data_IF_887552374639
#
_entry.id   IF_887552374639
#
_cell.length_a   1.000
_cell.length_b   1.000
_cell.length_c   1.000
_cell.angle_alpha   90.00
_cell.angle_beta   90.00
_cell.angle_gamma   90.00
#
_symmetry.space_group_name_H-M   'P 1'
#
loop_
_entity.id
_entity.type
_entity.pdbx_description
1 polymer ?
2 non-polymer ?
3 non-polymer ?
4 non-polymer ?
5 water ?
#
# COMPACT_ATOMS: atom_id res chain seq x y z
N UNK A 2 -10.07 -18.22 21.84
CA UNK A 2 -8.95 -17.31 22.28
C UNK A 2 -8.95 -16.04 21.45
N UNK A 3 -7.96 -15.19 21.65
CA UNK A 3 -7.93 -13.89 21.00
C UNK A 3 -7.55 -14.02 19.51
N UNK A 4 -8.27 -13.30 18.63
CA UNK A 4 -7.90 -13.30 17.20
C UNK A 4 -6.67 -12.45 16.94
N UNK A 5 -5.80 -12.93 16.05
CA UNK A 5 -4.70 -12.15 15.50
C UNK A 5 -5.31 -11.11 14.54
N UNK A 6 -4.93 -9.84 14.69
CA UNK A 6 -5.41 -8.77 13.81
C UNK A 6 -4.29 -8.27 12.91
N UNK A 7 -4.58 -8.27 11.60
CA UNK A 7 -3.59 -7.91 10.60
C UNK A 7 -4.12 -6.75 9.79
N UNK A 8 -3.37 -5.68 9.69
CA UNK A 8 -3.68 -4.54 8.83
C UNK A 8 -2.85 -4.69 7.55
N UNK A 9 -3.50 -4.57 6.40
CA UNK A 9 -2.85 -4.66 5.09
C UNK A 9 -3.06 -3.36 4.35
N UNK A 10 -1.97 -2.72 3.97
CA UNK A 10 -1.98 -1.53 3.12
C UNK A 10 -2.59 -1.81 1.76
N UNK A 11 -3.08 -0.80 1.07
CA UNK A 11 -3.55 -0.91 -0.29
C UNK A 11 -2.52 -0.52 -1.31
N UNK A 12 -2.15 0.75 -1.47
CA UNK A 12 -1.24 1.11 -2.55
C UNK A 12 0.15 0.56 -2.27
N UNK A 13 0.70 -0.14 -3.25
CA UNK A 13 2.04 -0.73 -3.13
C UNK A 13 2.06 -2.12 -2.49
N UNK A 14 0.92 -2.62 -2.03
CA UNK A 14 0.81 -3.90 -1.36
C UNK A 14 -0.28 -4.73 -2.01
N UNK A 15 -1.50 -4.21 -2.12
CA UNK A 15 -2.56 -4.86 -2.85
C UNK A 15 -2.69 -4.36 -4.27
N UNK A 16 -2.55 -3.07 -4.44
CA UNK A 16 -2.78 -2.37 -5.70
C UNK A 16 -1.49 -1.81 -6.27
N UNK A 17 -1.25 -2.04 -7.57
CA UNK A 17 -0.03 -1.57 -8.22
C UNK A 17 -0.01 -0.07 -8.62
N UNK A 18 0.14 0.69 -7.58
CA UNK A 18 0.26 2.16 -7.70
C UNK A 18 1.43 2.59 -8.57
N UNK A 19 2.60 2.04 -8.34
CA UNK A 19 3.82 2.50 -9.05
C UNK A 19 3.71 2.21 -10.55
N UNK A 20 3.33 0.99 -10.92
CA UNK A 20 3.16 0.64 -12.31
C UNK A 20 2.02 1.36 -12.99
N UNK A 21 0.91 1.51 -12.28
CA UNK A 21 -0.24 2.25 -12.83
C UNK A 21 0.14 3.70 -13.11
N UNK A 22 0.80 4.33 -12.15
CA UNK A 22 1.27 5.68 -12.28
C UNK A 22 2.16 5.83 -13.52
N UNK A 23 3.19 5.00 -13.61
CA UNK A 23 4.15 5.17 -14.71
C UNK A 23 3.45 5.03 -16.05
N UNK A 24 2.58 4.06 -16.21
CA UNK A 24 1.94 3.82 -17.48
C UNK A 24 1.07 5.04 -17.84
N UNK A 25 0.33 5.59 -16.88
CA UNK A 25 -0.55 6.70 -17.22
C UNK A 25 0.21 7.98 -17.40
N UNK A 26 1.29 8.14 -16.70
CA UNK A 26 2.18 9.32 -16.86
C UNK A 26 2.76 9.36 -18.25
N UNK A 27 3.32 8.23 -18.68
CA UNK A 27 3.92 8.12 -20.03
C UNK A 27 2.88 8.35 -21.12
N UNK A 28 1.66 7.87 -20.96
CA UNK A 28 0.56 8.03 -21.91
C UNK A 28 0.15 9.50 -22.01
N UNK A 29 -0.01 10.16 -20.88
CA UNK A 29 -0.52 11.54 -20.86
C UNK A 29 0.57 12.51 -21.26
N UNK A 30 1.90 12.38 -20.76
CA UNK A 30 3.09 13.24 -20.89
C UNK A 30 4.24 12.55 -21.66
N UNK A 31 4.01 12.16 -22.92
CA UNK A 31 5.02 11.43 -23.69
C UNK A 31 6.29 12.25 -23.97
N UNK A 32 6.15 13.56 -23.84
CA UNK A 32 7.18 14.57 -24.00
C UNK A 32 8.20 14.63 -22.89
N UNK A 33 7.83 14.10 -21.73
CA UNK A 33 8.54 14.42 -20.52
C UNK A 33 9.36 13.20 -20.12
N UNK A 34 10.41 13.45 -19.35
CA UNK A 34 11.25 12.36 -18.87
C UNK A 34 10.44 11.67 -17.78
N UNK A 35 10.81 10.44 -17.51
CA UNK A 35 10.13 9.65 -16.47
C UNK A 35 11.15 8.83 -15.70
N UNK A 36 10.71 8.18 -14.61
CA UNK A 36 11.59 7.37 -13.78
C UNK A 36 11.18 5.91 -13.91
N UNK A 37 12.06 5.06 -14.46
CA UNK A 37 11.76 3.65 -14.58
C UNK A 37 11.69 3.09 -13.17
N UNK A 38 10.92 2.03 -13.00
CA UNK A 38 10.66 1.50 -11.63
C UNK A 38 11.89 1.02 -10.92
N UNK A 39 12.91 0.47 -11.82
CA UNK A 39 14.20 0.06 -11.22
C UNK A 39 14.99 1.25 -10.66
N UNK A 40 14.67 2.50 -11.08
CA UNK A 40 15.35 3.66 -10.61
C UNK A 40 14.60 4.47 -9.56
N UNK A 41 13.45 3.98 -9.12
CA UNK A 41 12.72 4.67 -8.10
C UNK A 41 13.45 4.62 -6.78
N UNK A 42 13.54 5.76 -6.14
CA UNK A 42 14.08 5.87 -4.82
C UNK A 42 13.27 6.84 -3.97
N UNK A 43 13.04 6.49 -2.59
CA UNK A 43 12.20 7.44 -1.78
C UNK A 43 10.74 7.12 -1.97
N UNK A 44 9.99 7.24 -0.90
CA UNK A 44 8.62 6.85 -0.90
C UNK A 44 7.79 7.66 -1.86
N UNK A 45 7.91 8.98 -1.80
CA UNK A 45 7.00 9.86 -2.53
C UNK A 45 7.39 9.99 -3.99
N UNK A 46 6.66 9.46 -4.96
CA UNK A 46 6.88 9.58 -6.43
C UNK A 46 7.10 11.06 -6.82
N UNK A 47 6.23 11.93 -6.34
CA UNK A 47 6.25 13.32 -6.79
C UNK A 47 7.53 14.02 -6.40
N UNK A 48 8.12 13.68 -5.26
CA UNK A 48 9.38 14.28 -4.83
C UNK A 48 10.52 13.89 -5.75
N UNK A 49 10.56 12.65 -6.24
CA UNK A 49 11.60 12.24 -7.17
C UNK A 49 11.40 12.89 -8.53
N UNK A 50 10.17 12.92 -9.05
CA UNK A 50 9.88 13.63 -10.30
C UNK A 50 10.18 15.14 -10.18
N UNK A 51 9.91 15.73 -9.03
CA UNK A 51 10.15 17.15 -8.75
C UNK A 51 11.65 17.43 -8.85
N UNK A 52 12.66 16.52 -8.43
CA UNK A 52 14.13 16.66 -8.69
C UNK A 52 14.50 16.51 -10.14
N UNK A 53 13.69 15.80 -10.91
CA UNK A 53 14.06 15.44 -12.26
C UNK A 53 13.88 16.60 -13.25
N UNK A 54 12.91 17.50 -13.01
CA UNK A 54 12.57 18.68 -13.86
C UNK A 54 11.55 19.57 -13.13
N UNK A 55 11.76 20.89 -13.14
CA UNK A 55 10.70 21.80 -12.66
C UNK A 55 9.35 21.61 -13.40
N UNK A 56 8.28 21.60 -12.59
CA UNK A 56 6.91 21.39 -13.05
C UNK A 56 6.46 19.94 -12.96
N UNK A 57 7.40 19.00 -12.84
CA UNK A 57 7.08 17.58 -13.01
C UNK A 57 6.43 17.01 -11.76
N UNK A 58 6.67 17.54 -10.59
CA UNK A 58 5.90 17.13 -9.43
C UNK A 58 4.40 17.35 -9.62
N UNK A 59 4.02 18.51 -10.12
CA UNK A 59 2.63 18.86 -10.34
C UNK A 59 2.02 17.98 -11.42
N UNK A 60 2.77 17.64 -12.48
CA UNK A 60 2.27 16.73 -13.51
C UNK A 60 2.06 15.33 -12.90
N UNK A 61 3.02 14.90 -12.10
CA UNK A 61 2.88 13.57 -11.47
C UNK A 61 1.60 13.54 -10.63
N UNK A 62 1.40 14.52 -9.77
CA UNK A 62 0.22 14.57 -8.87
C UNK A 62 -1.05 14.52 -9.67
N UNK A 63 -1.07 15.20 -10.81
CA UNK A 63 -2.27 15.23 -11.64
C UNK A 63 -2.68 13.84 -12.16
N UNK A 64 -1.75 12.88 -12.26
CA UNK A 64 -2.10 11.54 -12.67
C UNK A 64 -2.96 10.87 -11.60
N UNK A 65 -2.53 10.96 -10.32
CA UNK A 65 -3.36 10.24 -9.31
C UNK A 65 -4.58 11.00 -8.82
N UNK A 66 -4.67 12.29 -9.12
CA UNK A 66 -5.86 13.07 -8.86
C UNK A 66 -6.93 12.84 -9.92
N UNK A 67 -6.58 12.23 -11.03
CA UNK A 67 -7.55 12.00 -12.10
C UNK A 67 -8.55 10.90 -11.81
N UNK A 68 -9.75 11.12 -12.27
CA UNK A 68 -10.82 10.13 -12.22
C UNK A 68 -10.33 8.83 -12.82
N UNK A 69 -10.66 7.75 -12.12
CA UNK A 69 -10.38 6.37 -12.51
C UNK A 69 -8.96 5.91 -12.30
N UNK A 70 -8.08 6.76 -11.77
CA UNK A 70 -6.73 6.31 -11.47
C UNK A 70 -6.71 5.17 -10.45
N UNK A 71 -7.34 5.39 -9.30
CA UNK A 71 -7.36 4.35 -8.26
C UNK A 71 -8.16 3.14 -8.67
N UNK A 72 -9.31 3.35 -9.29
CA UNK A 72 -10.17 2.25 -9.63
C UNK A 72 -9.50 1.28 -10.61
N UNK A 73 -8.72 1.80 -11.52
CA UNK A 73 -8.13 1.02 -12.63
C UNK A 73 -6.76 0.42 -12.27
N UNK A 74 -6.28 0.62 -11.05
CA UNK A 74 -5.01 -0.06 -10.65
C UNK A 74 -5.18 -1.57 -10.73
N UNK A 75 -4.14 -2.25 -11.21
CA UNK A 75 -4.14 -3.73 -11.21
C UNK A 75 -3.71 -4.25 -9.86
N UNK A 76 -4.26 -5.38 -9.42
CA UNK A 76 -3.72 -6.01 -8.21
C UNK A 76 -2.30 -6.48 -8.41
N UNK A 77 -1.52 -6.40 -7.36
CA UNK A 77 -0.20 -7.01 -7.36
C UNK A 77 -0.40 -8.51 -7.43
N UNK A 78 0.72 -9.22 -8.04
CA UNK A 78 0.58 -10.68 -8.19
C UNK A 78 0.40 -11.36 -6.84
N UNK A 79 -0.61 -12.22 -6.76
CA UNK A 79 -0.85 -12.98 -5.55
C UNK A 79 -1.55 -12.23 -4.43
N UNK A 80 -1.78 -10.92 -4.55
CA UNK A 80 -2.27 -10.13 -3.42
C UNK A 80 -3.72 -10.55 -3.06
N UNK A 81 -4.60 -10.63 -4.05
CA UNK A 81 -6.02 -10.93 -3.82
C UNK A 81 -6.19 -12.33 -3.20
N UNK A 82 -5.48 -13.29 -3.80
CA UNK A 82 -5.58 -14.67 -3.39
C UNK A 82 -5.03 -14.82 -1.93
N UNK A 83 -3.95 -14.12 -1.59
CA UNK A 83 -3.36 -14.19 -0.26
C UNK A 83 -4.26 -13.59 0.81
N UNK A 84 -4.81 -12.42 0.54
CA UNK A 84 -5.64 -11.76 1.52
C UNK A 84 -6.96 -12.48 1.71
N UNK A 85 -7.52 -13.04 0.66
CA UNK A 85 -8.67 -13.93 0.80
C UNK A 85 -8.37 -15.13 1.68
N UNK A 86 -7.22 -15.77 1.46
CA UNK A 86 -6.83 -16.91 2.31
C UNK A 86 -6.62 -16.47 3.75
N UNK A 87 -5.92 -15.34 3.93
CA UNK A 87 -5.62 -14.87 5.24
C UNK A 87 -6.88 -14.57 6.05
N UNK A 88 -7.91 -13.94 5.31
CA UNK A 88 -9.15 -13.53 6.03
C UNK A 88 -9.94 -14.78 6.46
N UNK A 89 -9.80 -15.88 5.71
CA UNK A 89 -10.50 -17.15 5.99
C UNK A 89 -9.89 -17.96 7.14
N UNK A 90 -8.65 -17.66 7.55
CA UNK A 90 -7.95 -18.41 8.59
C UNK A 90 -8.63 -18.29 9.91
N UNK A 91 -8.57 -19.37 10.67
CA UNK A 91 -9.05 -19.35 12.02
C UNK A 91 -8.35 -18.32 12.86
N UNK A 92 -9.09 -17.69 13.77
CA UNK A 92 -8.48 -16.77 14.74
C UNK A 92 -7.61 -15.68 14.08
N UNK A 93 -8.14 -15.14 12.99
CA UNK A 93 -7.43 -14.10 12.22
C UNK A 93 -8.46 -13.10 11.67
N UNK A 94 -8.24 -11.82 11.95
CA UNK A 94 -9.08 -10.73 11.44
C UNK A 94 -8.19 -9.82 10.59
N UNK A 95 -8.62 -9.57 9.36
CA UNK A 95 -7.88 -8.78 8.37
C UNK A 95 -8.63 -7.47 8.10
N UNK A 96 -7.91 -6.37 8.20
CA UNK A 96 -8.43 -5.04 7.80
C UNK A 96 -7.52 -4.48 6.72
N UNK A 97 -8.11 -3.75 5.77
CA UNK A 97 -7.37 -2.99 4.77
C UNK A 97 -7.24 -1.58 5.33
N UNK A 98 -6.01 -1.10 5.53
CA UNK A 98 -5.73 0.15 6.18
C UNK A 98 -4.95 1.05 5.24
N UNK A 99 -5.66 2.02 4.68
CA UNK A 99 -5.23 2.81 3.55
C UNK A 99 -5.54 4.26 3.79
N UNK A 100 -4.81 5.14 3.06
CA UNK A 100 -4.94 6.62 3.17
C UNK A 100 -5.51 7.23 1.94
N UNK A 101 -6.30 8.28 2.07
CA UNK A 101 -6.69 9.01 0.87
C UNK A 101 -5.58 10.00 0.47
N UNK A 102 -5.54 10.38 -0.79
CA UNK A 102 -4.76 11.55 -1.21
C UNK A 102 -5.47 12.79 -0.74
N UNK A 103 -4.79 13.94 -0.86
CA UNK A 103 -5.37 15.19 -0.37
C UNK A 103 -6.60 15.62 -1.10
N UNK A 104 -6.63 15.41 -2.41
CA UNK A 104 -7.79 15.73 -3.22
C UNK A 104 -8.74 14.54 -3.17
N UNK A 105 -9.87 14.71 -2.52
CA UNK A 105 -10.72 13.61 -2.05
C UNK A 105 -11.90 13.32 -2.94
N UNK A 106 -11.97 13.96 -4.21
CA UNK A 106 -13.19 13.79 -4.99
C UNK A 106 -13.43 12.32 -5.41
N UNK A 107 -12.39 11.60 -5.85
CA UNK A 107 -12.55 10.26 -6.42
C UNK A 107 -11.94 9.17 -5.57
N UNK A 108 -10.87 9.46 -4.87
CA UNK A 108 -10.00 8.45 -4.29
C UNK A 108 -10.73 7.59 -3.25
N UNK A 109 -11.40 8.15 -2.21
CA UNK A 109 -12.11 7.27 -1.26
C UNK A 109 -13.14 6.41 -1.99
N UNK A 110 -13.99 6.98 -2.82
CA UNK A 110 -14.99 6.23 -3.56
C UNK A 110 -14.36 5.06 -4.35
N UNK A 111 -13.31 5.36 -5.08
CA UNK A 111 -12.71 4.39 -5.99
C UNK A 111 -11.99 3.29 -5.22
N UNK A 112 -11.44 3.60 -4.06
CA UNK A 112 -10.84 2.58 -3.22
C UNK A 112 -11.89 1.59 -2.70
N UNK A 113 -13.05 2.10 -2.24
CA UNK A 113 -14.19 1.21 -1.89
C UNK A 113 -14.61 0.35 -3.06
N UNK A 114 -14.74 0.96 -4.21
CA UNK A 114 -15.14 0.25 -5.41
C UNK A 114 -14.14 -0.82 -5.82
N UNK A 115 -12.86 -0.56 -5.63
CA UNK A 115 -11.80 -1.49 -5.96
C UNK A 115 -11.87 -2.71 -5.04
N UNK A 116 -12.04 -2.46 -3.75
CA UNK A 116 -12.20 -3.58 -2.81
C UNK A 116 -13.44 -4.40 -3.13
N UNK A 117 -14.56 -3.74 -3.43
CA UNK A 117 -15.78 -4.49 -3.80
C UNK A 117 -15.49 -5.37 -4.99
N UNK A 118 -14.80 -4.85 -5.99
CA UNK A 118 -14.50 -5.55 -7.27
C UNK A 118 -13.69 -6.83 -7.02
N UNK A 119 -12.66 -6.75 -6.19
CA UNK A 119 -11.70 -7.87 -6.04
C UNK A 119 -12.01 -8.74 -4.86
N UNK A 120 -12.72 -8.24 -3.78
CA UNK A 120 -13.00 -9.02 -2.54
C UNK A 120 -14.48 -9.23 -2.26
N UNK A 121 -15.36 -8.53 -2.96
CA UNK A 121 -16.77 -8.65 -2.74
C UNK A 121 -17.37 -7.65 -1.78
N UNK A 122 -18.69 -7.43 -1.84
CA UNK A 122 -19.33 -6.49 -0.94
C UNK A 122 -19.12 -6.76 0.53
N UNK A 123 -19.05 -8.03 0.95
CA UNK A 123 -18.90 -8.29 2.37
C UNK A 123 -17.56 -7.85 2.94
N UNK A 124 -16.59 -7.60 2.09
CA UNK A 124 -15.26 -7.17 2.59
C UNK A 124 -15.17 -5.67 2.84
N UNK A 125 -16.16 -4.92 2.40
CA UNK A 125 -16.17 -3.45 2.59
C UNK A 125 -16.13 -3.08 4.06
N UNK A 126 -16.72 -3.90 4.92
CA UNK A 126 -16.65 -3.62 6.34
C UNK A 126 -15.27 -3.74 6.98
N UNK A 127 -14.30 -4.28 6.23
CA UNK A 127 -12.93 -4.40 6.69
C UNK A 127 -12.01 -3.24 6.31
N UNK A 128 -12.55 -2.21 5.72
CA UNK A 128 -11.75 -1.07 5.31
C UNK A 128 -11.64 -0.02 6.44
N UNK A 129 -10.42 0.44 6.66
CA UNK A 129 -10.14 1.60 7.54
C UNK A 129 -9.41 2.63 6.73
N UNK A 130 -10.06 3.82 6.46
CA UNK A 130 -9.42 4.89 5.68
C UNK A 130 -8.93 5.92 6.67
N UNK A 131 -7.62 6.14 6.70
CA UNK A 131 -7.01 7.06 7.67
C UNK A 131 -5.69 7.57 7.16
N UNK A 132 -5.36 8.81 7.51
CA UNK A 132 -4.00 9.33 7.25
C UNK A 132 -3.04 8.94 8.34
N UNK A 133 -3.53 8.48 9.48
CA UNK A 133 -2.66 8.08 10.60
C UNK A 133 -2.93 6.60 10.95
N UNK A 134 -1.96 5.75 10.62
CA UNK A 134 -2.10 4.30 10.88
C UNK A 134 -1.69 3.92 12.27
N UNK A 135 -0.99 4.84 12.96
CA UNK A 135 -0.52 4.56 14.30
C UNK A 135 -1.63 4.50 15.34
N UNK A 136 -2.77 5.11 15.03
CA UNK A 136 -3.93 5.08 15.93
C UNK A 136 -4.84 3.87 15.70
N UNK A 137 -4.50 3.00 14.75
CA UNK A 137 -5.23 1.77 14.51
C UNK A 137 -4.46 0.64 15.19
N UNK A 138 -5.15 -0.09 16.04
CA UNK A 138 -4.53 -1.15 16.82
C UNK A 138 -4.63 -2.49 16.12
N UNK A 139 -3.50 -3.22 16.15
CA UNK A 139 -3.41 -4.54 15.53
C UNK A 139 -2.12 -5.19 15.97
N UNK A 140 -2.02 -6.51 15.58
CA UNK A 140 -0.73 -7.20 15.81
C UNK A 140 0.33 -6.92 14.76
N UNK A 141 -0.11 -6.73 13.51
CA UNK A 141 0.77 -6.59 12.36
C UNK A 141 0.22 -5.50 11.46
N UNK A 142 1.13 -4.81 10.78
CA UNK A 142 0.82 -3.86 9.69
C UNK A 142 1.76 -4.22 8.55
N UNK A 143 1.23 -4.62 7.42
CA UNK A 143 2.01 -4.93 6.21
C UNK A 143 1.87 -3.73 5.24
N UNK A 144 2.95 -3.00 5.01
CA UNK A 144 2.91 -1.70 4.35
C UNK A 144 4.29 -1.44 3.69
N UNK A 145 4.28 -0.88 2.50
CA UNK A 145 5.50 -0.55 1.76
C UNK A 145 6.25 0.68 2.16
N UNK A 146 5.67 1.50 3.00
CA UNK A 146 6.28 2.78 3.42
C UNK A 146 7.30 2.54 4.54
N UNK A 147 8.55 2.92 4.40
CA UNK A 147 9.51 2.61 5.47
C UNK A 147 9.29 3.25 6.81
N UNK A 148 8.89 4.51 6.82
CA UNK A 148 8.80 5.21 8.10
C UNK A 148 7.37 5.61 8.31
N UNK A 149 6.68 4.93 9.22
CA UNK A 149 5.26 5.16 9.47
C UNK A 149 5.15 5.79 10.83
N UNK A 150 4.68 7.02 10.85
CA UNK A 150 4.54 7.79 12.09
C UNK A 150 3.21 8.43 12.19
N UNK A 151 2.93 8.95 13.39
CA UNK A 151 1.66 9.59 13.65
C UNK A 151 1.49 10.00 15.08
N UNK A 152 0.25 10.14 15.51
CA UNK A 152 -0.06 10.63 16.86
C UNK A 152 0.30 9.69 17.97
N UNK A 153 0.39 8.39 17.69
CA UNK A 153 0.72 7.38 18.68
C UNK A 153 2.21 7.05 18.59
N UNK A 154 3.01 7.41 19.60
CA UNK A 154 4.44 7.12 19.53
C UNK A 154 4.83 5.65 19.65
N UNK A 155 3.98 4.82 20.26
CA UNK A 155 4.22 3.39 20.41
C UNK A 155 3.03 2.59 19.89
N UNK A 156 2.94 2.44 18.56
CA UNK A 156 1.85 1.67 17.99
C UNK A 156 1.87 0.23 18.51
N UNK A 157 0.65 -0.40 18.49
CA UNK A 157 0.57 -1.81 18.96
C UNK A 157 1.07 -2.82 17.96
N UNK A 158 1.05 -2.45 16.68
CA UNK A 158 1.48 -3.37 15.62
C UNK A 158 2.97 -3.39 15.43
N UNK A 159 3.42 -4.54 14.96
CA UNK A 159 4.72 -4.66 14.31
C UNK A 159 4.54 -4.33 12.83
N UNK A 160 5.36 -3.41 12.33
CA UNK A 160 5.38 -3.08 10.91
C UNK A 160 6.31 -4.01 10.15
N UNK A 161 5.73 -4.76 9.27
CA UNK A 161 6.45 -5.61 8.31
C UNK A 161 6.49 -4.87 6.96
N UNK A 162 7.71 -4.57 6.51
CA UNK A 162 7.91 -3.79 5.31
C UNK A 162 7.67 -4.67 4.06
N UNK A 163 6.72 -4.28 3.23
CA UNK A 163 6.43 -4.96 2.00
C UNK A 163 7.33 -4.43 0.91
N UNK A 164 8.05 -5.31 0.19
CA UNK A 164 8.99 -4.80 -0.79
C UNK A 164 8.29 -4.12 -1.95
N UNK A 165 8.97 -2.94 -2.29
CA UNK A 165 8.51 -2.19 -3.49
C UNK A 165 9.76 -1.65 -4.16
N UNK A 166 9.61 -1.18 -5.40
CA UNK A 166 10.76 -0.61 -6.14
C UNK A 166 11.54 0.44 -5.34
N UNK A 167 10.79 1.35 -4.69
CA UNK A 167 11.35 2.44 -3.94
C UNK A 167 12.05 2.09 -2.64
N UNK A 168 11.84 0.87 -2.13
CA UNK A 168 12.39 0.46 -0.85
C UNK A 168 13.32 -0.75 -0.93
N UNK A 169 13.49 -1.35 -2.12
CA UNK A 169 14.15 -2.66 -2.26
C UNK A 169 15.63 -2.69 -1.90
N UNK A 170 16.30 -1.55 -1.91
CA UNK A 170 17.71 -1.46 -1.55
C UNK A 170 17.96 -1.02 -0.13
N UNK A 171 16.90 -0.70 0.64
CA UNK A 171 17.04 -0.13 1.97
C UNK A 171 17.48 -1.17 2.97
N UNK A 172 18.53 -0.84 3.71
CA UNK A 172 18.88 -1.62 4.86
C UNK A 172 18.03 -1.14 6.02
N UNK A 173 17.37 -2.04 6.68
CA UNK A 173 16.56 -1.72 7.86
C UNK A 173 17.32 -1.98 9.19
N UNK A 174 16.89 -1.35 10.24
CA UNK A 174 17.44 -1.61 11.60
C UNK A 174 16.85 -2.89 12.15
N UNK A 175 17.70 -3.85 12.56
CA UNK A 175 17.22 -5.00 13.33
C UNK A 175 16.41 -4.49 14.52
N UNK A 176 15.30 -5.13 14.92
CA UNK A 176 14.81 -6.40 14.38
C UNK A 176 13.66 -6.23 13.33
N UNK A 177 13.64 -5.12 12.58
CA UNK A 177 12.62 -4.94 11.55
C UNK A 177 12.69 -6.01 10.47
N UNK A 178 11.55 -6.44 9.95
CA UNK A 178 11.53 -7.41 8.89
C UNK A 178 10.65 -7.07 7.72
N UNK A 179 10.80 -7.85 6.65
CA UNK A 179 10.18 -7.69 5.34
C UNK A 179 9.30 -8.84 4.95
N UNK A 180 8.30 -8.53 4.14
CA UNK A 180 7.61 -9.50 3.31
C UNK A 180 7.94 -9.16 1.87
N UNK A 181 8.60 -10.08 1.16
CA UNK A 181 9.21 -9.73 -0.09
C UNK A 181 8.24 -9.56 -1.26
N UNK A 182 7.15 -10.28 -1.18
CA UNK A 182 6.08 -10.33 -2.14
C UNK A 182 5.02 -11.24 -1.55
N UNK A 183 3.87 -11.33 -2.19
CA UNK A 183 2.83 -12.23 -1.72
C UNK A 183 3.17 -13.71 -1.94
N UNK A 184 4.14 -13.96 -2.80
CA UNK A 184 4.67 -15.34 -2.95
C UNK A 184 5.53 -15.78 -1.76
N UNK A 185 6.06 -14.84 -1.01
CA UNK A 185 6.88 -15.06 0.20
C UNK A 185 5.95 -15.61 1.33
N UNK A 186 6.53 -16.12 2.40
CA UNK A 186 5.79 -16.90 3.38
C UNK A 186 5.15 -15.97 4.44
N UNK A 187 4.01 -15.42 4.05
CA UNK A 187 3.26 -14.54 4.95
C UNK A 187 2.67 -15.31 6.12
N UNK A 188 2.33 -16.58 5.90
CA UNK A 188 1.79 -17.36 7.02
C UNK A 188 2.78 -17.53 8.14
N UNK A 189 4.07 -17.66 7.85
CA UNK A 189 5.05 -17.72 8.91
C UNK A 189 5.15 -16.45 9.75
N UNK A 190 5.00 -15.31 9.08
CA UNK A 190 5.03 -14.03 9.78
C UNK A 190 3.85 -13.95 10.72
N UNK A 191 2.67 -14.26 10.23
CA UNK A 191 1.47 -14.26 11.10
C UNK A 191 1.68 -15.22 12.25
N UNK A 192 2.14 -16.44 11.94
CA UNK A 192 2.27 -17.45 12.99
C UNK A 192 3.21 -17.03 14.14
N UNK A 193 4.25 -16.27 13.81
CA UNK A 193 5.21 -15.78 14.79
C UNK A 193 4.64 -14.82 15.82
N UNK A 194 3.44 -14.28 15.55
CA UNK A 194 2.75 -13.32 16.43
C UNK A 194 1.59 -13.95 17.19
N UNK A 195 1.26 -15.21 16.90
CA UNK A 195 0.17 -15.89 17.60
C UNK A 195 0.57 -16.34 19.03
N UNK A 196 -0.42 -16.50 19.93
CA UNK A 196 -0.19 -16.96 21.32
C UNK A 196 0.44 -18.34 21.49
X LIG B 1 1.51 1.84 0.42
X LIG C 1 1.48 5.34 3.26
X LIG C 1 0.08 5.75 2.96
X LIG C 1 -0.91 4.60 2.70
X LIG C 1 -0.50 6.72 4.01
X LIG C 1 0.25 6.68 1.40
X LIG C 1 -1.03 6.92 0.85
X LIG C 1 -1.04 7.67 -0.37
X LIG C 1 -2.51 7.98 -0.43
X LIG C 1 -3.10 7.20 -1.56
X LIG C 1 -1.98 6.81 -2.47
X LIG C 1 -0.70 6.85 -1.64
X LIG C 1 0.50 7.33 -2.36
X LIG C 1 0.56 8.61 -2.81
X LIG C 1 1.70 9.06 -3.41
X LIG C 1 2.82 8.22 -3.57
X LIG C 1 3.86 8.63 -4.11
X LIG C 1 2.77 6.93 -3.12
X LIG C 1 1.62 6.50 -2.53
X LIG C 1 1.50 5.32 -2.14
X LIG D 1 15.92 2.61 -2.24
X LIG D 1 15.56 1.28 -2.07
X LIG D 1 16.50 3.21 -0.98
X LIG D 1 17.95 3.09 -1.08
X LIG D 1 15.94 4.65 -0.75
X LIG D 1 14.51 4.81 -0.98
#
# INVERSE_FOLDING_TARGET
>A
GGRALRVLVDMDGVLADFEGGFLRKFRARFPDQPFIALEDRRGFWVSEQYGRLRPGLSEKAISIWESKNFFFELEPLPGAVEAVKEMASLQNTDVFICTSPIKMFKYCPYEKYAWVEKYFGPDFLEQIVLTRDKTVVSADLLIDDRPDITGAEPTPSWEHVLFTACHNQHLQLQPPRRRLHSWADDWKAILDSKRPC
>B hetero
1 MG MG
>C hetero
1 DRM OP2 P OP1 OP3 C6' O5' C5' C4' C3' C2' C1' N1 C6 C5 C4 O4 N3 C2 O2
>D hetero
1 GOL C1 O1 C2 O2 C3 O3
#
